data_IF_744978071372
#
_entry.id   IF_744978071372
#
_cell.length_a   1.000
_cell.length_b   1.000
_cell.length_c   1.000
_cell.angle_alpha   90.00
_cell.angle_beta   90.00
_cell.angle_gamma   90.00
#
_symmetry.space_group_name_H-M   'P 1'
#
loop_
_entity.id
_entity.type
_entity.pdbx_description
1 polymer ?
#
# COMPACT_ATOMS: atom_id res chain seq x y z
N UNK A 1 -15.25 1.75 -2.63
CA UNK A 1 -14.44 1.24 -3.68
C UNK A 1 -15.26 1.15 -4.67
N UNK A 2 -15.01 1.76 -5.79
CA UNK A 2 -16.17 1.88 -7.30
C UNK A 2 -15.74 0.39 -7.92
N UNK A 3 -16.39 -0.34 -8.52
CA UNK A 3 -16.19 -1.59 -8.90
C UNK A 3 -15.57 -1.23 -10.36
N UNK A 4 -14.73 -1.60 -10.97
CA UNK A 4 -13.96 -1.20 -12.18
C UNK A 4 -15.15 -1.45 -13.25
N UNK A 5 -15.47 -2.66 -13.28
CA UNK A 5 -17.16 -2.29 -14.49
C UNK A 5 -17.54 -1.12 -14.67
N UNK A 6 -17.52 -0.21 -13.44
CA UNK A 6 -18.70 1.38 -13.76
C UNK A 6 -17.50 2.19 -14.76
N UNK A 7 -15.90 1.84 -14.55
CA UNK A 7 -15.16 2.78 -15.42
C UNK A 7 -15.07 2.29 -16.96
N UNK A 8 -16.05 1.26 -17.53
CA UNK A 8 -16.15 0.50 -18.74
C UNK A 8 -17.13 1.11 -19.54
N UNK A 9 -17.14 1.75 -21.03
CA UNK A 9 -17.98 2.06 -21.46
C UNK A 9 -19.08 0.63 -22.14
N UNK A 10 -20.51 0.91 -22.24
CA UNK A 10 -21.06 -0.32 -22.87
C UNK A 10 -20.28 -0.85 -24.23
N UNK A 11 -19.75 -0.13 -24.79
CA UNK A 11 -18.64 -0.50 -26.26
C UNK A 11 -17.79 -1.43 -25.87
N UNK A 12 -17.02 -1.57 -24.35
CA UNK A 12 -16.11 -2.16 -24.10
C UNK A 12 -15.12 -1.55 -24.27
N UNK A 13 -14.93 -0.40 -24.10
CA UNK A 13 -13.76 0.56 -23.71
C UNK A 13 -13.81 1.08 -22.64
N UNK A 14 -12.46 1.59 -21.85
CA UNK A 14 -12.41 2.45 -21.13
C UNK A 14 -13.25 3.51 -20.82
N UNK A 15 -14.19 4.28 -20.10
CA UNK A 15 -14.71 5.28 -20.32
C UNK A 15 -12.94 6.70 -19.70
N UNK A 16 -12.76 7.11 -20.69
CA UNK A 16 -11.58 8.27 -20.03
C UNK A 16 -11.84 8.82 -18.95
N UNK A 17 -13.22 9.85 -20.08
CA UNK A 17 -13.56 10.97 -18.78
C UNK A 17 -13.78 10.42 -17.25
N UNK A 18 -13.78 9.13 -16.96
CA UNK A 18 -14.47 9.07 -15.04
C UNK A 18 -12.88 8.55 -15.30
N UNK A 19 -11.88 7.93 -15.57
CA UNK A 19 -10.57 7.85 -15.32
C UNK A 19 -9.54 9.30 -15.00
N UNK A 20 -9.71 9.80 -15.77
CA UNK A 20 -8.83 10.85 -15.76
C UNK A 20 -9.56 11.59 -14.45
N UNK A 21 -10.70 11.84 -14.68
CA UNK A 21 -11.58 12.51 -13.15
C UNK A 21 -11.15 11.74 -11.65
N UNK A 22 -10.93 10.91 -11.78
CA UNK A 22 -10.97 10.01 -10.14
C UNK A 22 -9.52 9.95 -9.37
N UNK A 23 -8.52 9.58 -10.58
CA UNK A 23 -7.49 9.03 -10.64
C UNK A 23 -5.85 9.84 -10.60
N UNK A 24 -5.08 9.65 -9.77
CA UNK A 24 -3.81 9.78 -9.99
C UNK A 24 -2.92 9.96 -12.05
N UNK A 25 -1.83 10.63 -12.56
CA UNK A 25 -1.55 10.39 -13.56
C UNK A 25 -0.96 9.40 -13.72
N UNK A 26 -0.47 9.05 -12.61
CA UNK A 26 0.07 7.80 -12.59
C UNK A 26 -0.87 6.48 -13.06
N UNK A 27 -1.71 6.80 -11.73
CA UNK A 27 -3.00 5.60 -12.02
C UNK A 27 -3.79 5.55 -13.24
N UNK A 28 -3.88 6.89 -13.79
CA UNK A 28 -4.21 7.14 -15.37
C UNK A 28 -3.74 6.24 -16.57
N UNK A 29 -2.33 6.33 -16.50
CA UNK A 29 -1.57 5.95 -17.04
C UNK A 29 -1.53 4.30 -16.95
N UNK A 30 -1.15 3.29 -15.81
CA UNK A 30 -1.74 2.47 -15.73
C UNK A 30 -2.74 1.87 -16.07
N UNK A 31 -4.20 2.21 -15.71
CA UNK A 31 -5.60 2.03 -16.06
C UNK A 31 -5.74 1.65 -17.82
N UNK A 32 -5.78 3.45 -18.17
CA UNK A 32 -5.79 2.67 -19.61
C UNK A 32 -4.75 2.16 -20.30
N UNK A 33 -3.49 1.77 -19.71
CA UNK A 33 -2.87 0.73 -20.59
C UNK A 33 -3.35 -0.99 -20.12
N UNK A 34 -4.15 -1.03 -19.42
CA UNK A 34 -4.75 -2.31 -19.30
C UNK A 34 -5.70 -2.32 -20.62
N UNK A 35 -5.81 -4.08 -20.70
CA UNK A 35 -6.96 -4.32 -21.81
C UNK A 35 -8.27 -4.29 -21.26
N UNK A 36 -8.96 -4.01 -22.10
CA UNK A 36 -10.41 -4.41 -21.17
C UNK A 36 -10.93 -5.49 -21.27
N UNK A 37 -11.64 -6.01 -21.03
CA UNK A 37 -11.43 -7.94 -21.02
C UNK A 37 -13.06 -7.78 -21.40
N UNK A 38 -13.22 -8.19 -23.04
CA UNK A 38 -14.22 -8.87 -23.61
C UNK A 38 -15.53 -9.47 -23.14
N UNK A 39 -15.07 -10.24 -21.95
CA UNK A 39 -15.95 -11.12 -21.76
C UNK A 39 -16.38 -10.49 -20.17
N UNK A 40 -17.82 -10.29 -19.93
CA UNK A 40 -18.40 -10.16 -18.77
C UNK A 40 -18.09 -11.45 -17.65
N UNK A 41 -17.00 -11.68 -17.38
CA UNK A 41 -16.64 -11.85 -16.05
C UNK A 41 -16.69 -11.22 -14.88
N UNK A 42 -17.48 -11.57 -13.56
CA UNK A 42 -17.57 -10.88 -12.46
C UNK A 42 -16.59 -10.52 -11.82
N UNK A 43 -15.97 -9.15 -11.67
CA UNK A 43 -15.26 -8.47 -10.60
C UNK A 43 -14.68 -9.68 -9.49
N UNK A 44 -13.54 -10.22 -9.67
CA UNK A 44 -12.49 -10.94 -8.72
C UNK A 44 -11.65 -10.39 -7.92
N UNK A 45 -11.62 -10.47 -6.74
CA UNK A 45 -10.17 -9.99 -5.96
C UNK A 45 -9.13 -10.86 -5.52
N UNK A 46 -8.09 -10.31 -6.35
CA UNK A 46 -6.87 -11.36 -6.74
C UNK A 46 -5.59 -10.72 -6.06
N UNK A 47 -4.96 -11.62 -5.13
CA UNK A 47 -3.92 -11.54 -4.81
C UNK A 47 -2.66 -11.35 -5.58
N UNK A 48 -1.97 -10.04 -6.35
CA UNK A 48 -0.77 -10.44 -7.23
C UNK A 48 0.21 -10.88 -6.56
N UNK A 49 0.47 -10.95 -5.44
CA UNK A 49 1.89 -11.79 -4.89
C UNK A 49 2.04 -13.37 -5.17
N UNK A 50 0.78 -13.45 -5.66
CA UNK A 50 0.92 -15.16 -5.80
C UNK A 50 -0.21 -15.76 -7.30
N UNK A 51 0.78 -16.64 -7.35
CA UNK A 51 0.30 -16.82 -9.11
C UNK A 51 -0.75 -17.61 -8.90
N UNK A 52 -1.57 -17.97 -7.93
CA UNK A 52 -2.82 -18.70 -8.09
C UNK A 52 -3.98 -17.44 -8.12
N UNK A 53 -3.77 -16.18 -7.61
CA UNK A 53 -4.18 -14.96 -7.13
C UNK A 53 -4.63 -15.46 -5.90
N UNK A 54 -5.04 -16.47 -5.43
CA UNK A 54 -5.42 -16.78 -3.78
C UNK A 54 -4.19 -15.54 -2.93
N UNK A 55 -5.35 -15.19 -1.57
CA UNK A 55 -4.60 -14.60 -0.60
C UNK A 55 -3.97 -15.70 0.58
N UNK A 56 -2.54 -15.44 1.01
CA UNK A 56 -2.46 -16.36 2.32
C UNK A 56 -1.99 -15.24 3.01
N UNK A 57 -1.95 -15.96 4.10
CA UNK A 57 -1.04 -15.04 5.63
C UNK A 57 0.92 -14.90 5.16
N UNK A 58 0.65 -16.10 4.65
CA UNK A 58 2.76 -16.27 4.37
C UNK A 58 2.81 -15.57 3.61
N UNK A 59 2.17 -15.63 2.34
CA UNK A 59 2.45 -14.21 0.77
C UNK A 59 2.33 -12.52 1.71
N UNK A 60 1.26 -12.38 1.96
CA UNK A 60 1.10 -10.80 3.33
C UNK A 60 2.44 -11.02 4.15
N UNK A 61 2.92 -11.89 5.32
CA UNK A 61 4.37 -11.87 5.63
C UNK A 61 4.96 -12.01 4.83
N UNK A 62 5.80 -12.58 3.89
CA UNK A 62 6.52 -12.56 3.02
C UNK A 62 7.02 -10.81 2.70
N UNK A 63 6.07 -10.40 1.83
CA UNK A 63 5.91 -9.33 0.97
C UNK A 63 5.98 -8.11 2.37
N UNK A 64 5.37 -8.01 3.52
CA UNK A 64 5.57 -7.00 4.89
C UNK A 64 7.35 -7.35 5.30
N UNK A 65 8.15 -8.39 4.84
CA UNK A 65 9.22 -8.36 5.36
C UNK A 65 10.29 -7.80 4.43
N UNK A 66 10.02 -7.90 3.22
CA UNK A 66 10.69 -7.70 1.78
C UNK A 66 10.34 -6.01 2.06
N UNK A 67 9.38 -5.29 1.94
CA UNK A 67 9.48 -4.23 2.48
C UNK A 67 9.92 -3.12 3.14
N UNK A 68 9.88 -3.98 4.84
CA UNK A 68 10.77 -3.47 5.71
C UNK A 68 12.02 -3.75 5.20
N UNK A 69 12.27 -4.38 4.33
CA UNK A 69 14.17 -4.76 4.07
C UNK A 69 14.66 -3.55 3.00
N UNK A 70 13.71 -3.11 2.22
CA UNK A 70 13.71 -2.21 1.42
C UNK A 70 14.04 -0.67 2.22
N UNK A 71 15.57 0.25 1.48
CA UNK A 71 15.64 1.41 2.13
C UNK A 71 14.42 2.46 1.85
N UNK A 72 13.52 2.76 2.88
CA UNK A 72 12.15 3.78 2.90
C UNK A 72 12.91 4.99 2.31
N UNK A 73 12.91 5.18 0.80
CA UNK A 73 13.20 6.45 0.31
C UNK A 73 11.62 7.32 1.03
N UNK A 74 11.98 8.61 1.45
CA UNK A 74 10.84 9.19 1.51
C UNK A 74 9.68 9.01 2.75
N UNK A 75 9.91 9.32 4.21
CA UNK A 75 8.48 9.40 5.15
C UNK A 75 10.15 9.48 6.63
N UNK A 76 10.10 10.24 7.59
CA UNK A 76 10.45 10.91 8.27
C UNK A 76 11.07 10.34 8.96
N UNK A 77 12.65 9.50 8.92
CA UNK A 77 12.89 8.95 10.19
C UNK A 77 13.78 9.01 10.89
N UNK A 78 13.40 10.33 11.40
CA UNK A 78 13.95 11.31 12.34
C UNK A 78 13.72 10.42 14.01
N UNK A 79 12.73 9.87 13.98
CA UNK A 79 11.94 9.47 15.49
C UNK A 79 12.60 7.77 15.59
N UNK A 80 12.73 7.29 14.46
CA UNK A 80 12.63 5.84 14.92
C UNK A 80 14.51 5.43 15.15
N UNK A 81 15.11 6.28 15.18
CA UNK A 81 16.54 5.90 14.85
C UNK A 81 16.62 6.76 16.63
N UNK A 82 16.23 7.79 16.67
CA UNK A 82 16.26 8.52 17.88
C UNK A 82 15.63 7.09 19.04
N UNK A 83 14.61 6.70 19.05
CA UNK A 83 14.03 5.73 19.79
C UNK A 83 14.87 4.55 20.13
N UNK A 84 15.49 4.30 19.22
CA UNK A 84 16.77 3.27 19.27
C UNK A 84 18.03 3.21 20.29
N UNK A 85 18.25 4.78 19.93
CA UNK A 85 19.73 5.22 21.33
C UNK A 85 18.90 5.27 22.83
N UNK A 86 17.75 5.90 22.70
CA UNK A 86 17.35 5.70 23.77
C UNK A 86 17.02 4.74 24.68
N UNK A 87 16.47 3.26 24.04
CA UNK A 87 16.19 2.55 24.28
C UNK A 87 17.43 1.38 24.83
N UNK A 88 18.43 1.64 23.91
CA UNK A 88 19.86 1.08 24.06
C UNK A 88 21.43 1.96 25.63
N UNK A 89 20.54 3.25 25.65
CA UNK A 89 21.39 3.77 26.78
C UNK A 89 21.18 3.09 28.23
N UNK A 90 22.66 2.64 29.15
CA UNK A 90 22.01 1.93 30.43
C UNK A 90 21.42 3.76 31.16
N UNK A 91 20.04 3.72 31.31
CA UNK A 91 19.38 4.15 31.96
C UNK A 91 18.02 3.99 32.99
N UNK A 92 17.69 4.11 33.80
CA UNK A 92 17.11 3.84 34.69
C UNK A 92 15.21 3.30 33.91
N UNK A 93 14.67 2.21 33.32
CA UNK A 93 13.29 2.27 32.87
C UNK A 93 12.45 3.26 33.08
N UNK A 94 12.05 3.99 34.63
CA UNK A 94 11.39 4.74 34.21
C UNK A 94 11.64 6.55 34.15
N UNK A 95 12.26 6.72 33.62
CA UNK A 95 13.14 8.14 32.65
C UNK A 95 12.69 7.74 31.47
N UNK A 96 13.37 6.11 31.07
CA UNK A 96 12.90 6.15 29.64
C UNK A 96 11.25 5.95 29.18
N UNK A 97 10.43 5.84 30.08
CA UNK A 97 8.95 5.59 30.33
C UNK A 97 8.42 7.19 30.43
N UNK A 98 9.09 8.09 30.83
CA UNK A 98 8.34 9.38 31.22
C UNK A 98 8.72 9.96 30.34
N UNK A 99 10.09 10.23 28.99
CA UNK A 99 10.57 10.33 27.98
C UNK A 99 9.41 10.09 27.01
N UNK A 100 9.42 8.66 26.92
CA UNK A 100 8.36 8.31 25.98
C UNK A 100 7.01 8.78 26.03
N UNK A 101 6.64 9.21 26.96
CA UNK A 101 5.29 9.50 27.68
C UNK A 101 5.07 11.13 26.95
N UNK A 102 6.42 11.67 27.48
CA UNK A 102 6.42 13.50 26.85
C UNK A 102 6.30 13.76 25.47
N UNK A 103 6.76 12.82 24.91
CA UNK A 103 7.16 12.71 23.14
C UNK A 103 5.54 12.25 22.39
N UNK A 104 4.59 11.70 23.32
CA UNK A 104 3.41 11.27 22.81
C UNK A 104 2.34 11.59 23.41
N UNK A 105 1.92 12.53 23.96
CA UNK A 105 1.09 13.67 24.59
C UNK A 105 1.29 14.92 23.83
#
# INVERSE_FOLDING_TARGET
MRPVQQLILPSGGWDVRLVIANFTEEDKEAILSLPVGISRVEDTIIWHYEQCGYYSVKSRYWLGRAMADLPRTLGLNGTDSWWKYLWRFPMAFRIKMFIWRACYD
#
